data_IF_053571139986
#
_entry.id   IF_053571139986
#
_cell.length_a   1.000
_cell.length_b   1.000
_cell.length_c   1.000
_cell.angle_alpha   90.00
_cell.angle_beta   90.00
_cell.angle_gamma   90.00
#
_symmetry.space_group_name_H-M   'P 1'
#
loop_
_entity.id
_entity.type
_entity.pdbx_description
1 polymer ?
#
# COMPACT_ATOMS: atom_id res chain seq x y z
N UNK A 1 28.87 3.77 -69.21
CA UNK A 1 28.76 4.73 -67.99
C UNK A 1 27.79 4.78 -67.16
N UNK A 2 27.20 3.72 -66.98
CA UNK A 2 26.37 3.02 -65.96
C UNK A 2 26.00 3.46 -64.51
N UNK A 3 24.91 4.30 -64.32
CA UNK A 3 24.45 4.55 -62.78
C UNK A 3 23.53 3.75 -62.49
N UNK A 4 23.98 3.26 -61.00
CA UNK A 4 23.62 2.61 -60.36
C UNK A 4 22.17 2.66 -59.50
N UNK A 5 21.43 1.67 -59.69
CA UNK A 5 20.22 2.27 -58.74
C UNK A 5 20.32 1.39 -57.63
N UNK A 6 20.52 2.72 -56.50
CA UNK A 6 21.33 1.61 -54.74
C UNK A 6 19.22 1.56 -54.31
N UNK A 7 19.00 0.29 -54.46
CA UNK A 7 17.90 0.66 -53.69
C UNK A 7 18.29 0.40 -52.02
N UNK A 8 17.25 1.14 -51.06
CA UNK A 8 17.26 1.12 -49.68
C UNK A 8 16.28 -0.26 -49.19
N UNK A 9 16.87 -0.83 -48.98
CA UNK A 9 16.08 -2.22 -48.31
C UNK A 9 16.09 -1.29 -46.78
N UNK A 10 14.36 -1.56 -46.76
CA UNK A 10 14.29 -0.68 -45.44
C UNK A 10 14.73 -1.93 -44.08
N UNK A 11 14.88 -0.80 -43.00
CA UNK A 11 15.92 -1.52 -41.71
C UNK A 11 14.55 -2.18 -41.18
N UNK A 12 14.13 -3.58 -41.04
CA UNK A 12 13.31 -4.27 -40.46
C UNK A 12 13.33 -3.78 -38.63
N UNK A 13 12.85 -2.53 -38.11
CA UNK A 13 13.09 -2.61 -36.37
C UNK A 13 12.53 -3.24 -36.16
N UNK A 14 13.47 -4.16 -35.47
CA UNK A 14 13.46 -5.14 -34.00
C UNK A 14 12.83 -4.53 -32.76
N UNK A 15 11.26 -4.36 -32.58
CA UNK A 15 10.62 -4.62 -31.33
C UNK A 15 11.70 -4.82 -30.21
N UNK A 16 11.94 -4.85 -29.03
CA UNK A 16 12.68 -5.01 -27.99
C UNK A 16 11.24 -5.01 -27.50
N UNK A 17 10.83 -6.70 -27.10
CA UNK A 17 9.91 -7.57 -26.74
C UNK A 17 10.72 -7.27 -25.38
N UNK A 18 9.77 -6.39 -23.73
CA UNK A 18 10.39 -5.78 -22.69
C UNK A 18 10.28 -7.35 -22.10
N UNK A 19 11.78 -7.54 -21.35
CA UNK A 19 11.99 -8.76 -20.40
C UNK A 19 10.36 -9.02 -19.74
N UNK A 20 10.12 -9.67 -19.57
CA UNK A 20 8.70 -10.08 -18.51
C UNK A 20 9.42 -11.34 -17.68
N UNK A 21 10.14 -10.42 -16.80
CA UNK A 21 11.13 -11.74 -15.74
C UNK A 21 9.95 -12.61 -15.47
N UNK A 22 10.06 -13.97 -15.34
CA UNK A 22 8.95 -14.45 -15.19
C UNK A 22 9.56 -15.28 -13.64
N UNK A 23 8.24 -14.76 -12.52
CA UNK A 23 8.48 -15.00 -11.36
C UNK A 23 8.86 -16.39 -10.92
N UNK A 24 9.48 -16.74 -10.23
CA UNK A 24 9.72 -18.79 -10.26
C UNK A 24 8.82 -19.30 -9.34
N UNK A 25 8.20 -20.74 -9.77
CA UNK A 25 7.34 -21.12 -9.82
C UNK A 25 7.49 -21.35 -8.08
N UNK A 26 8.37 -21.06 -7.12
CA UNK A 26 8.81 -21.56 -5.77
C UNK A 26 7.96 -20.11 -4.77
N UNK A 27 8.26 -18.69 -5.75
CA UNK A 27 8.37 -17.48 -5.30
C UNK A 27 6.52 -17.59 -5.24
N UNK A 28 6.20 -17.44 -6.50
CA UNK A 28 4.75 -17.99 -7.23
C UNK A 28 3.82 -18.45 -6.01
N UNK A 29 4.07 -19.84 -5.77
CA UNK A 29 3.47 -20.68 -4.78
C UNK A 29 3.42 -19.93 -3.05
N UNK A 30 4.75 -19.19 -2.71
CA UNK A 30 4.77 -18.88 -1.46
C UNK A 30 3.95 -17.77 -1.39
N UNK A 31 3.71 -16.75 -2.42
CA UNK A 31 3.17 -15.52 -2.39
C UNK A 31 1.53 -15.96 -2.22
N UNK A 32 1.18 -17.05 -3.48
CA UNK A 32 -0.39 -17.70 -3.05
C UNK A 32 -0.88 -17.87 -1.99
N UNK A 33 0.57 -18.93 -0.96
CA UNK A 33 0.13 -19.01 0.38
C UNK A 33 0.30 -18.05 1.03
N UNK A 34 1.07 -17.28 1.28
CA UNK A 34 1.02 -15.93 2.46
C UNK A 34 -0.93 -15.09 1.80
N UNK A 35 -1.41 -14.87 0.35
CA UNK A 35 -2.50 -14.45 0.54
C UNK A 35 -3.54 -15.60 0.52
N UNK A 36 -3.46 -16.65 0.50
CA UNK A 36 -4.68 -17.16 1.25
C UNK A 36 -4.81 -18.08 2.59
N UNK A 37 -3.56 -17.40 3.49
CA UNK A 37 -3.60 -17.92 4.91
C UNK A 37 -4.37 -16.12 5.24
N UNK A 38 -4.00 -15.18 5.29
CA UNK A 38 -4.25 -13.88 4.88
C UNK A 38 -5.71 -13.58 4.73
N UNK A 39 -6.10 -14.32 3.95
CA UNK A 39 -7.74 -14.48 3.53
C UNK A 39 -8.87 -14.79 4.67
N UNK A 40 -7.98 -16.28 4.81
CA UNK A 40 -8.51 -17.29 5.84
C UNK A 40 -8.20 -16.19 7.09
N UNK A 41 -7.94 -15.02 7.59
CA UNK A 41 -8.09 -14.80 9.14
C UNK A 41 -8.82 -13.28 8.63
N UNK A 42 -8.97 -13.14 7.51
CA UNK A 42 -9.66 -11.91 7.18
C UNK A 42 -10.77 -12.47 7.67
N UNK A 43 -11.23 -13.20 7.00
CA UNK A 43 -12.62 -14.68 6.62
C UNK A 43 -12.89 -14.52 8.28
N UNK A 44 -12.45 -15.04 9.22
CA UNK A 44 -12.10 -14.99 10.76
C UNK A 44 -12.55 -14.01 11.32
N UNK A 45 -12.10 -12.86 11.05
CA UNK A 45 -11.71 -10.99 11.51
C UNK A 45 -13.05 -10.41 11.45
N UNK A 46 -14.02 -11.10 10.07
CA UNK A 46 -15.26 -10.09 10.00
C UNK A 46 -16.44 -11.55 11.18
N UNK A 47 -16.07 -12.19 11.86
CA UNK A 47 -17.04 -13.01 12.67
C UNK A 47 -16.38 -12.87 13.99
N UNK A 48 -15.16 -12.83 14.04
CA UNK A 48 -14.54 -12.43 15.59
C UNK A 48 -12.98 -12.15 16.00
N UNK A 49 -13.21 -11.60 17.30
CA UNK A 49 -12.14 -10.61 17.67
C UNK A 49 -11.08 -11.20 17.48
N UNK A 50 -9.51 -10.15 17.26
CA UNK A 50 -8.78 -11.01 17.48
C UNK A 50 -7.85 -11.33 17.97
N UNK A 51 -8.55 -11.15 19.63
CA UNK A 51 -7.90 -11.78 20.78
C UNK A 51 -8.60 -13.49 20.92
N UNK A 52 -10.10 -13.85 20.18
CA UNK A 52 -10.28 -15.18 20.12
C UNK A 52 -9.76 -15.68 19.22
N UNK A 53 -9.09 -15.47 18.28
CA UNK A 53 -8.19 -15.94 16.55
C UNK A 53 -6.88 -16.72 16.78
N UNK A 54 -6.76 -18.13 16.90
CA UNK A 54 -5.77 -18.91 17.03
C UNK A 54 -4.66 -19.37 15.57
N UNK A 55 -3.74 -18.70 15.47
CA UNK A 55 -2.79 -19.55 14.34
C UNK A 55 -3.73 -20.91 14.00
N UNK A 56 -3.99 -21.88 15.01
CA UNK A 56 -4.81 -23.34 14.57
C UNK A 56 -5.89 -22.82 13.85
N UNK A 57 -6.71 -21.67 14.65
CA UNK A 57 -8.12 -21.61 13.66
C UNK A 57 -8.51 -20.88 12.14
N UNK A 58 -6.63 -19.97 12.28
CA UNK A 58 -6.54 -19.06 10.58
C UNK A 58 -5.68 -20.92 10.15
N UNK A 59 -5.13 -21.80 10.32
CA UNK A 59 -4.23 -23.21 9.28
C UNK A 59 -6.04 -23.44 9.42
N UNK A 60 -6.86 -23.98 9.95
CA UNK A 60 -7.94 -24.66 9.47
C UNK A 60 -8.75 -24.24 8.68
N UNK A 61 -8.61 -22.88 8.37
CA UNK A 61 -9.61 -21.96 7.86
C UNK A 61 -8.76 -22.00 6.30
N UNK A 62 -7.45 -21.71 6.26
CA UNK A 62 -6.99 -22.03 5.05
C UNK A 62 -6.26 -23.17 4.61
N UNK A 63 -6.73 -24.03 5.13
CA UNK A 63 -6.47 -25.51 5.01
C UNK A 63 -4.89 -26.17 4.53
N UNK A 64 -4.49 -25.20 5.85
CA UNK A 64 -2.89 -25.61 5.97
C UNK A 64 -2.76 -26.42 7.43
N UNK A 65 -1.21 -26.66 7.58
CA UNK A 65 -1.24 -27.21 8.77
C UNK A 65 -0.37 -25.89 9.47
N UNK A 66 -0.87 -26.02 10.76
CA UNK A 66 0.06 -24.99 11.96
C UNK A 66 1.27 -24.63 11.51
N UNK A 67 2.18 -25.56 11.19
CA UNK A 67 3.72 -25.46 11.05
C UNK A 67 4.00 -24.57 9.78
N UNK A 68 3.09 -24.99 8.76
CA UNK A 68 3.14 -24.18 7.76
C UNK A 68 3.29 -22.77 8.33
N UNK A 69 2.14 -22.20 8.47
CA UNK A 69 2.01 -20.79 9.18
C UNK A 69 3.32 -20.48 10.05
N UNK A 70 3.84 -21.35 10.67
CA UNK A 70 4.82 -20.81 11.64
C UNK A 70 6.37 -20.69 11.04
N UNK A 71 6.52 -21.48 9.47
CA UNK A 71 7.37 -21.14 8.49
C UNK A 71 7.44 -20.00 7.99
N UNK A 72 6.06 -19.84 7.91
CA UNK A 72 5.68 -18.57 6.77
C UNK A 72 5.46 -17.10 7.31
N UNK A 73 4.81 -17.26 8.56
CA UNK A 73 4.91 -16.10 9.27
C UNK A 73 5.71 -15.94 10.70
N UNK A 74 6.48 -16.78 11.15
CA UNK A 74 7.22 -17.15 12.50
C UNK A 74 6.37 -17.15 13.47
N UNK A 75 5.51 -16.22 13.58
CA UNK A 75 4.67 -16.14 15.33
C UNK A 75 3.10 -15.67 14.36
N UNK A 76 2.19 -15.72 16.03
CA UNK A 76 0.88 -14.80 15.21
C UNK A 76 1.35 -13.84 15.37
N UNK A 77 2.18 -12.74 15.74
CA UNK A 77 2.55 -11.52 15.90
C UNK A 77 2.77 -11.29 14.22
N UNK A 78 3.84 -11.87 13.88
CA UNK A 78 4.60 -12.04 12.36
C UNK A 78 2.78 -12.27 11.33
N UNK A 79 2.45 -13.39 11.86
CA UNK A 79 1.15 -13.10 10.80
C UNK A 79 -0.36 -12.09 10.80
N UNK A 80 -0.21 -11.32 11.92
CA UNK A 80 -0.56 -9.48 12.09
C UNK A 80 0.31 -8.94 11.18
N UNK A 81 1.38 -9.04 11.38
CA UNK A 81 2.24 -8.20 10.49
C UNK A 81 2.22 -8.35 9.06
N UNK A 82 2.26 -9.39 8.63
CA UNK A 82 2.08 -9.89 7.87
C UNK A 82 0.29 -9.32 6.29
N UNK A 83 -0.55 -9.55 7.39
CA UNK A 83 -2.01 -8.94 7.51
C UNK A 83 -1.86 -7.22 6.58
N UNK A 84 -1.34 -6.45 8.16
CA UNK A 84 -1.02 -5.07 8.46
C UNK A 84 -0.01 -4.73 6.93
N UNK A 85 1.12 -5.38 6.75
CA UNK A 85 1.54 -4.75 5.36
C UNK A 85 0.85 -4.88 4.03
N UNK A 86 0.56 -6.39 4.30
CA UNK A 86 -0.91 -6.44 2.58
C UNK A 86 -1.61 -5.52 3.05
N UNK A 87 -2.35 -5.09 4.07
CA UNK A 87 -4.15 -4.32 4.05
C UNK A 87 -2.94 -2.80 3.84
N UNK A 88 -1.60 -2.46 4.10
CA UNK A 88 -0.84 -0.73 4.03
C UNK A 88 -0.83 -0.53 2.21
N UNK A 89 -0.53 -2.01 1.96
CA UNK A 89 -0.04 -1.97 0.14
C UNK A 89 -1.42 -1.34 -0.34
N UNK A 90 -2.93 -2.28 -0.30
CA UNK A 90 -3.27 -1.99 -0.84
C UNK A 90 -3.89 -0.14 0.17
N UNK A 91 -3.73 0.22 0.68
CA UNK A 91 -4.24 1.43 1.14
C UNK A 91 -3.06 2.93 0.43
N UNK A 92 -1.95 2.38 0.09
CA UNK A 92 -0.78 2.85 -0.81
C UNK A 92 -1.34 3.04 -2.19
N UNK A 93 -2.11 1.72 -3.11
CA UNK A 93 -2.81 1.57 -4.17
C UNK A 93 -3.52 2.60 -4.56
N UNK A 94 -4.87 2.59 -3.51
CA UNK A 94 -5.64 3.81 -3.65
C UNK A 94 -5.50 4.96 -3.55
N UNK A 95 -4.19 5.24 -3.05
CA UNK A 95 -3.71 6.64 -2.96
C UNK A 95 -3.13 6.82 -4.70
N UNK A 96 -2.59 5.79 -5.13
CA UNK A 96 -1.91 5.90 -6.62
C UNK A 96 -3.01 5.87 -7.30
N UNK A 97 -3.96 5.00 -6.98
CA UNK A 97 -5.52 5.77 -8.53
C UNK A 97 -5.97 6.78 -7.79
N UNK A 98 -5.66 7.50 -6.65
CA UNK A 98 -6.52 8.88 -6.79
C UNK A 98 -5.32 9.83 -7.26
N UNK A 99 -4.01 9.61 -7.22
CA UNK A 99 -3.12 10.50 -8.16
C UNK A 99 -3.26 10.27 -10.03
N UNK A 100 -3.90 9.05 -10.20
CA UNK A 100 -3.74 9.18 -11.74
C UNK A 100 -5.78 9.04 -11.99
N UNK A 101 -6.31 9.44 -11.31
CA UNK A 101 -7.71 9.93 -11.62
C UNK A 101 -7.86 11.56 -11.68
N UNK A 102 -6.80 11.87 -11.02
CA UNK A 102 -7.47 13.71 -10.75
C UNK A 102 -6.11 14.42 -11.49
N UNK A 103 -5.35 13.87 -12.81
CA UNK A 103 -4.40 14.88 -13.49
C UNK A 103 -4.05 16.21 -13.56
N UNK A 104 -3.96 17.18 -12.90
CA UNK A 104 -3.75 18.36 -12.85
C UNK A 104 -4.02 18.84 -11.66
N UNK A 105 -4.81 18.04 -10.78
CA UNK A 105 -5.44 18.60 -9.90
C UNK A 105 -5.14 18.12 -8.35
N UNK A 106 -3.95 18.57 -8.10
CA UNK A 106 -3.06 18.12 -6.97
C UNK A 106 -4.27 17.83 -5.47
N UNK A 107 -4.90 19.19 -5.22
CA UNK A 107 -6.28 19.29 -3.95
C UNK A 107 -7.07 17.46 -4.31
N UNK A 108 -7.32 17.64 -5.50
CA UNK A 108 -8.62 16.56 -6.02
C UNK A 108 -7.83 15.01 -5.65
N UNK A 109 -6.74 15.39 -6.06
CA UNK A 109 -5.95 13.94 -5.52
C UNK A 109 -5.79 13.38 -4.58
N UNK A 110 -5.12 14.16 -3.56
CA UNK A 110 -4.90 14.22 -2.37
C UNK A 110 -6.39 13.95 -1.21
N UNK A 111 -7.27 14.42 -1.77
CA UNK A 111 -8.89 14.34 -1.14
C UNK A 111 -9.13 13.23 -1.46
N UNK A 112 -9.34 12.63 -2.70
CA UNK A 112 -9.76 11.23 -3.31
C UNK A 112 -8.78 10.69 -2.48
N UNK A 113 -7.68 10.29 -2.17
CA UNK A 113 -6.84 9.77 -1.21
C UNK A 113 -7.24 9.41 -0.03
N UNK A 114 -6.87 10.09 0.48
CA UNK A 114 -7.37 10.24 2.42
C UNK A 114 -8.99 10.20 2.16
N UNK A 115 -9.83 10.43 1.52
CA UNK A 115 -11.25 9.56 1.54
C UNK A 115 -11.52 8.44 1.61
N UNK A 116 -10.39 7.89 0.44
CA UNK A 116 -10.61 6.63 0.46
C UNK A 116 -9.82 5.99 1.29
N UNK A 117 -8.56 5.68 1.94
CA UNK A 117 -8.03 6.10 3.28
C UNK A 117 -8.70 5.68 4.36
N UNK A 118 -9.64 6.61 4.43
CA UNK A 118 -10.26 6.61 5.75
C UNK A 118 -11.55 5.51 5.66
N UNK A 119 -12.41 5.47 4.80
CA UNK A 119 -13.10 4.89 4.10
C UNK A 119 -13.03 3.11 4.53
N UNK A 120 -11.27 2.97 3.69
CA UNK A 120 -10.84 1.67 3.83
C UNK A 120 -10.73 1.28 5.18
N UNK A 121 -9.80 1.72 5.99
CA UNK A 121 -9.32 2.26 7.73
C UNK A 121 -10.72 1.61 8.09
N UNK A 122 -11.51 2.14 8.11
CA UNK A 122 -12.69 2.31 9.31
C UNK A 122 -13.35 0.97 9.22
N UNK A 123 -12.86 0.28 7.55
CA UNK A 123 -13.81 -1.06 7.68
C UNK A 123 -13.18 -2.06 7.71
N UNK A 124 -11.86 -2.23 7.66
CA UNK A 124 -11.17 -3.34 8.08
C UNK A 124 -11.08 -3.90 9.17
N UNK A 125 -11.35 -5.56 8.86
CA UNK A 125 -11.45 -6.04 10.64
C UNK A 125 -10.67 -6.34 11.32
N UNK A 126 -9.34 -5.86 11.09
CA UNK A 126 -7.96 -6.12 12.26
C UNK A 126 -8.35 -4.48 12.55
N UNK A 127 -8.04 -3.09 12.18
CA UNK A 127 -8.31 -1.80 12.46
C UNK A 127 -9.87 -1.89 13.32
N UNK A 128 -10.94 -2.97 13.20
CA UNK A 128 -11.97 -2.34 14.04
C UNK A 128 -11.36 -3.09 15.50
N UNK A 129 -11.23 -3.95 15.38
CA UNK A 129 -10.72 -5.24 16.20
C UNK A 129 -9.50 -4.45 17.31
N UNK A 130 -8.36 -4.11 16.78
CA UNK A 130 -7.53 -2.83 17.24
C UNK A 130 -8.49 -1.45 18.12
N UNK A 131 -9.18 -1.39 17.25
CA UNK A 131 -10.21 -0.12 17.87
C UNK A 131 -11.22 -0.48 19.17
N UNK A 132 -11.57 -1.60 18.67
CA UNK A 132 -12.50 -2.10 19.46
C UNK A 132 -12.33 -3.30 21.00
N UNK A 133 -13.26 -3.35 21.84
CA UNK A 133 -12.92 -4.69 22.78
C UNK A 133 -11.53 -4.17 23.70
N UNK A 134 -11.12 -5.42 23.86
CA UNK A 134 -10.03 -5.63 24.99
C UNK A 134 -8.27 -5.08 24.16
N UNK A 135 -7.88 -4.41 24.95
CA UNK A 135 -6.34 -4.09 24.42
C UNK A 135 -5.65 -5.30 24.18
N UNK A 136 -4.96 -5.37 23.17
CA UNK A 136 -4.40 -6.53 22.33
C UNK A 136 -2.61 -5.89 22.40
N UNK A 137 -2.00 -6.19 23.16
CA UNK A 137 -0.52 -5.89 23.17
C UNK A 137 0.15 -6.33 22.06
N UNK A 138 0.17 -7.38 21.05
CA UNK A 138 0.70 -7.70 19.92
C UNK A 138 0.41 -6.84 18.65
N UNK A 139 -1.10 -6.10 19.08
CA UNK A 139 -0.97 -5.17 17.99
C UNK A 139 -0.74 -4.12 18.75
N UNK A 140 -1.36 -3.29 19.41
CA UNK A 140 -0.44 -1.97 20.05
C UNK A 140 0.82 -2.13 19.25
N UNK A 141 1.71 -3.02 19.86
CA UNK A 141 3.79 -3.18 19.04
C UNK A 141 3.70 -3.35 18.08
N UNK A 142 2.12 -3.62 17.08
CA UNK A 142 2.75 -3.70 16.14
C UNK A 142 2.49 -2.24 15.18
N UNK A 143 1.70 -1.06 16.12
CA UNK A 143 1.52 0.19 15.43
C UNK A 143 1.92 1.12 16.51
N UNK A 144 3.18 0.56 17.25
CA UNK A 144 4.03 1.69 17.92
C UNK A 144 5.28 1.78 17.86
N UNK A 145 5.77 0.10 18.74
CA UNK A 145 7.89 0.03 18.73
C UNK A 145 7.99 -0.47 17.55
N UNK A 146 6.70 -1.15 16.86
CA UNK A 146 7.53 -2.66 16.14
C UNK A 146 6.82 -1.90 14.04
N UNK A 147 6.10 -0.83 14.40
CA UNK A 147 5.79 -0.08 12.80
C UNK A 147 6.25 0.23 12.24
N UNK A 148 8.19 0.28 12.29
CA UNK A 148 9.30 0.68 11.54
C UNK A 148 8.98 0.10 10.41
N UNK A 149 8.91 -1.62 10.22
CA UNK A 149 8.64 -1.85 8.75
C UNK A 149 7.55 -1.37 8.72
N UNK A 150 6.56 -0.95 8.74
CA UNK A 150 5.18 -0.42 7.81
C UNK A 150 5.61 0.54 7.17
N UNK A 151 5.99 1.87 8.09
CA UNK A 151 6.02 3.17 8.05
C UNK A 151 7.54 2.92 7.15
N UNK A 152 7.96 2.44 6.90
CA UNK A 152 9.68 2.18 5.67
C UNK A 152 8.97 1.65 4.46
N UNK A 153 8.53 1.06 4.41
CA UNK A 153 7.95 0.16 2.84
C UNK A 153 6.52 1.16 2.09
N UNK A 154 5.77 1.73 3.78
CA UNK A 154 4.59 2.40 2.98
C UNK A 154 5.05 3.55 2.50
N UNK A 155 6.47 4.37 3.00
CA UNK A 155 7.22 5.61 2.51
C UNK A 155 7.76 5.72 1.20
N UNK A 156 8.46 4.35 1.30
CA UNK A 156 9.35 3.74 -0.15
C UNK A 156 8.13 3.61 -1.60
N UNK A 157 7.39 3.08 -1.47
CA UNK A 157 6.22 3.19 -1.99
C UNK A 157 5.39 4.26 -2.79
N UNK A 158 4.79 5.26 -1.23
CA UNK A 158 4.07 6.17 -1.92
C UNK A 158 5.00 7.45 -2.50
N UNK A 159 6.77 7.39 -2.21
CA UNK A 159 7.59 8.33 -2.92
C UNK A 159 8.06 7.67 -4.15
N UNK A 160 7.82 6.36 -4.25
CA UNK A 160 7.69 6.04 -5.94
C UNK A 160 6.35 6.57 -6.91
N UNK A 161 4.99 6.37 -5.98
CA UNK A 161 4.16 7.18 -6.68
C UNK A 161 3.96 8.48 -6.85
N UNK A 162 4.51 9.41 -5.87
CA UNK A 162 4.74 11.03 -6.50
C UNK A 162 5.87 11.40 -7.20
N UNK A 163 7.08 10.28 -7.38
CA UNK A 163 7.92 10.76 -8.35
C UNK A 163 7.44 10.45 -10.11
N UNK A 164 7.38 9.28 -9.96
CA UNK A 164 6.57 8.26 -11.26
C UNK A 164 5.09 9.03 -11.88
N UNK A 165 4.55 9.36 -11.20
CA UNK A 165 2.77 10.20 -11.77
C UNK A 165 3.40 11.82 -12.40
N UNK A 166 2.15 11.86 -12.61
CA UNK A 166 1.85 13.43 -13.16
C UNK A 166 2.39 14.57 -12.53
N UNK A 167 2.74 14.31 -10.83
CA UNK A 167 2.95 15.12 -10.30
C UNK A 167 5.17 15.24 -10.51
N UNK A 168 5.48 14.50 -10.35
CA UNK A 168 6.72 14.50 -10.92
C UNK A 168 7.45 14.98 -9.83
N UNK A 169 7.46 15.21 -8.82
CA UNK A 169 8.52 15.35 -7.42
C UNK A 169 9.43 14.89 -7.27
N UNK A 170 10.98 15.28 -6.79
CA UNK A 170 11.84 15.48 -6.89
C UNK A 170 12.14 14.48 -5.87
N UNK A 171 12.76 13.63 -5.99
CA UNK A 171 12.87 12.38 -5.04
C UNK A 171 12.83 12.58 -3.81
N UNK A 172 13.55 13.36 -3.26
CA UNK A 172 14.04 14.11 -1.74
C UNK A 172 12.69 14.66 -1.27
N UNK A 173 11.99 15.18 -1.86
CA UNK A 173 10.57 16.25 -1.66
C UNK A 173 9.38 15.21 -1.36
N UNK A 174 9.44 14.02 -2.56
CA UNK A 174 8.41 13.09 -2.93
C UNK A 174 8.63 12.52 -1.31
N UNK A 175 10.35 11.93 -1.00
CA UNK A 175 10.12 10.97 0.27
C UNK A 175 9.90 11.86 1.48
N UNK A 176 9.84 13.36 1.40
CA UNK A 176 9.64 14.01 2.81
C UNK A 176 8.48 14.16 2.79
N UNK A 177 7.34 14.06 1.74
CA UNK A 177 5.86 14.29 1.75
C UNK A 177 4.92 12.86 2.53
N UNK A 178 5.73 11.91 1.43
CA UNK A 178 5.57 10.58 1.72
C UNK A 178 5.81 9.92 3.30
N UNK A 179 6.97 10.09 4.06
CA UNK A 179 7.04 9.55 5.60
C UNK A 179 6.04 10.53 6.33
N UNK A 180 5.72 12.04 5.47
CA UNK A 180 4.87 12.45 6.90
C UNK A 180 3.16 12.19 6.79
N UNK A 181 3.00 11.72 5.44
CA UNK A 181 1.67 11.56 5.35
C UNK A 181 1.20 10.14 5.82
N UNK A 182 2.36 9.25 5.64
CA UNK A 182 2.41 7.56 6.31
C UNK A 182 2.39 7.63 8.06
N UNK A 183 3.07 8.21 8.17
CA UNK A 183 2.87 8.55 9.88
C UNK A 183 1.65 9.61 10.57
N UNK A 184 0.84 10.38 9.41
CA UNK A 184 -0.35 10.66 10.12
C UNK A 184 -1.73 9.86 9.46
N UNK A 185 -1.40 8.84 8.58
CA UNK A 185 -2.15 8.05 8.13
C UNK A 185 -1.84 6.78 9.50
N UNK A 186 -0.82 6.29 9.80
CA UNK A 186 -0.50 5.65 10.74
C UNK A 186 -1.00 5.97 12.41
N UNK A 187 -1.34 7.11 13.00
CA UNK A 187 -1.78 7.86 13.44
C UNK A 187 -3.11 7.58 13.45
N UNK A 188 -4.35 7.89 12.26
CA UNK A 188 -5.70 7.88 12.35
C UNK A 188 -6.05 6.77 12.26
N UNK A 189 -5.18 5.03 12.20
CA UNK A 189 -5.97 4.15 12.27
C UNK A 189 -5.90 3.92 13.71
N UNK A 190 -5.44 4.21 14.34
CA UNK A 190 -4.97 4.38 16.17
C UNK A 190 -5.74 5.12 16.85
N UNK A 191 -6.16 6.60 16.05
CA UNK A 191 -7.19 7.72 16.85
C UNK A 191 -7.84 7.85 15.76
N UNK A 192 -9.04 7.32 15.52
CA UNK A 192 -9.89 7.81 14.18
C UNK A 192 -10.57 9.39 14.14
N UNK A 193 -10.44 9.86 13.12
CA UNK A 193 -10.91 11.48 13.01
C UNK A 193 -12.20 11.46 13.86
N UNK A 194 -12.34 12.47 14.58
CA UNK A 194 -13.67 12.79 14.88
C UNK A 194 -14.60 13.31 14.20
N UNK A 195 -16.11 13.18 14.27
CA UNK A 195 -17.04 13.25 13.10
C UNK A 195 -17.96 13.90 13.05
N UNK A 196 -17.00 15.66 13.72
CA UNK A 196 -17.51 16.82 13.57
C UNK A 196 -16.74 17.93 12.20
N UNK A 197 -15.63 17.33 11.78
CA UNK A 197 -14.58 17.74 11.13
C UNK A 197 -14.36 16.89 9.58
N UNK A 198 -14.11 17.34 8.59
CA UNK A 198 -13.61 16.65 7.42
C UNK A 198 -12.25 16.38 7.27
N UNK A 199 -11.82 16.06 8.14
CA UNK A 199 -10.12 15.43 8.08
C UNK A 199 -9.43 15.38 6.53
N UNK A 200 -9.84 14.80 6.00
CA UNK A 200 -10.20 14.49 4.70
C UNK A 200 -9.26 15.41 3.87
N UNK A 201 -10.53 16.58 4.19
CA UNK A 201 -10.18 17.63 3.17
C UNK A 201 -9.08 18.65 3.90
N UNK A 202 -9.29 18.69 5.11
CA UNK A 202 -8.07 19.64 6.15
C UNK A 202 -6.74 18.77 5.79
N UNK A 203 -6.51 17.48 5.89
CA UNK A 203 -5.20 16.98 4.92
C UNK A 203 -5.09 17.53 3.92
N UNK A 204 -6.06 17.18 2.86
CA UNK A 204 -5.76 17.61 1.51
C UNK A 204 -5.03 19.12 1.62
N UNK A 205 -5.67 20.26 1.81
CA UNK A 205 -5.76 21.28 1.90
C UNK A 205 -4.10 21.73 2.77
N UNK A 206 -3.66 21.14 3.85
CA UNK A 206 -2.24 21.22 4.33
C UNK A 206 -1.34 20.36 3.26
N UNK A 207 -1.52 19.30 2.64
CA UNK A 207 -0.76 18.83 1.92
C UNK A 207 -0.56 19.81 0.40
N UNK A 208 -1.15 19.90 -0.43
CA UNK A 208 -1.66 20.39 -1.66
C UNK A 208 -0.28 22.04 -1.76
N UNK A 209 0.00 22.43 -0.82
CA UNK A 209 0.51 23.86 -0.93
C UNK A 209 2.32 23.15 -1.08
N UNK A 210 2.77 22.11 -0.43
CA UNK A 210 4.18 21.44 -0.60
C UNK A 210 4.11 20.46 -1.79
N UNK A 211 3.25 19.88 -1.86
CA UNK A 211 3.17 19.38 -2.90
C UNK A 211 3.10 19.86 -4.55
N UNK A 212 2.50 21.37 -4.50
CA UNK A 212 3.06 22.13 -5.45
C UNK A 212 3.90 22.99 -5.74
N UNK A 213 4.74 22.91 -4.66
CA UNK A 213 6.06 23.80 -4.66
C UNK A 213 6.99 22.50 -4.89
N UNK A 214 7.35 20.92 -4.71
CA UNK A 214 7.96 19.98 -4.73
C UNK A 214 7.00 19.32 -6.37
N UNK A 215 6.62 19.48 -6.90
CA UNK A 215 6.03 19.36 -7.87
C UNK A 215 6.60 19.87 -9.50
N UNK A 216 7.47 19.52 -9.87
CA UNK A 216 7.88 20.26 -11.27
C UNK A 216 6.73 20.89 -12.31
N UNK A 217 5.67 20.77 -12.09
CA UNK A 217 4.57 21.92 -12.59
C UNK A 217 5.30 22.84 -14.19
N UNK A 218 5.42 22.58 -14.82
CA UNK A 218 6.03 23.31 -15.76
C UNK A 218 4.70 24.15 -15.93
N UNK A 219 4.85 25.33 -15.53
CA UNK A 219 3.09 26.04 -15.51
C UNK A 219 3.25 26.30 -17.60
N UNK A 220 2.63 25.86 -18.32
CA UNK A 220 2.26 26.33 -19.57
C UNK A 220 2.08 27.70 -20.11
#
# INVERSE_FOLDING_TARGET
MQTDVTSRSGAVIGASVADVKRVPYAEASRALLRDSVLDAMRELLLARDWSDITVADVARAAGISRQTIYNEFGSRQGLAQGYALRFADRLVDLVESAIHDNVGDIYAALLQGFRAFFAQSASDPLVISLLTGVAKPDLLQLITTDSGPIITHCSQRLTSSFMHSWVQAGEQDAGILARAIVRLAMSYVSMPPEADHDVAADLARLFTPAAERYGMIEAP
#
